data_IF_086129196549
#
_entry.id   IF_086129196549
#
_cell.length_a   1.000
_cell.length_b   1.000
_cell.length_c   1.000
_cell.angle_alpha   90.00
_cell.angle_beta   90.00
_cell.angle_gamma   90.00
#
_symmetry.space_group_name_H-M   'P 1'
#
loop_
_entity.id
_entity.type
_entity.pdbx_description
1 polymer ?
#
# COMPACT_ATOMS: atom_id res chain seq x y z
N UNK A 1 -7.62 8.48 -5.10
CA UNK A 1 -8.18 6.83 -3.84
C UNK A 1 -7.19 6.76 -2.94
N UNK A 2 -7.15 6.48 -1.96
CA UNK A 2 -6.31 5.98 -0.46
C UNK A 2 -6.20 4.56 -0.52
N UNK A 3 -5.25 3.80 -0.10
CA UNK A 3 -4.79 2.24 0.35
C UNK A 3 -4.12 2.72 1.72
N UNK A 4 -5.13 1.77 2.68
CA UNK A 4 -4.32 2.73 4.26
C UNK A 4 -5.33 2.19 5.18
N UNK A 5 -5.40 2.42 6.51
CA UNK A 5 -6.23 2.58 7.41
C UNK A 5 -6.33 4.24 8.19
N UNK A 6 -7.40 4.71 7.96
CA UNK A 6 -7.63 6.05 8.68
C UNK A 6 -7.54 5.69 10.40
N UNK A 7 -6.73 6.28 10.89
CA UNK A 7 -6.66 6.65 11.95
C UNK A 7 -7.10 6.88 13.04
N UNK A 8 -8.09 7.85 12.50
CA UNK A 8 -8.85 9.15 13.25
C UNK A 8 -10.55 8.04 13.04
N UNK A 9 -10.60 8.05 11.99
CA UNK A 9 -12.18 7.45 11.85
C UNK A 9 -11.85 5.70 12.03
N UNK A 10 -11.11 4.69 11.81
CA UNK A 10 -10.76 3.48 12.12
C UNK A 10 -11.48 3.13 11.11
N UNK A 11 -11.28 3.62 9.47
CA UNK A 11 -11.56 2.98 8.32
C UNK A 11 -10.40 2.78 7.64
N UNK A 12 -10.88 1.54 7.03
CA UNK A 12 -9.87 0.80 6.16
C UNK A 12 -10.34 0.98 5.01
N UNK A 13 -9.20 1.04 3.81
CA UNK A 13 -9.49 1.44 2.36
C UNK A 13 -8.35 0.19 1.87
N UNK A 14 -9.14 -0.52 0.97
CA UNK A 14 -8.22 -1.53 0.43
C UNK A 14 -8.56 -1.76 -0.86
N UNK A 15 -8.02 -2.67 -2.12
CA UNK A 15 -9.20 -3.34 -3.18
C UNK A 15 -9.21 -4.73 -3.13
N UNK A 16 -10.59 -4.67 -3.92
CA UNK A 16 -11.06 -5.79 -4.13
C UNK A 16 -10.71 -6.55 -5.75
N UNK A 17 -10.06 -7.38 -5.66
CA UNK A 17 -10.67 -7.74 -7.14
C UNK A 17 -11.75 -8.04 -8.17
N UNK A 18 -11.80 -7.97 -9.33
CA UNK A 18 -13.02 -8.54 -9.99
C UNK A 18 -13.13 -10.14 -9.58
N UNK A 19 -14.09 -10.39 -9.88
CA UNK A 19 -14.45 -12.20 -9.67
C UNK A 19 -13.93 -12.87 -10.77
N UNK A 20 -14.30 -11.97 -12.17
CA UNK A 20 -13.63 -12.09 -13.37
C UNK A 20 -13.41 -11.34 -14.15
N UNK A 21 -12.69 -11.36 -15.42
CA UNK A 21 -12.75 -10.01 -16.34
C UNK A 21 -13.63 -9.40 -16.96
N UNK A 22 -14.52 -9.90 -16.96
CA UNK A 22 -16.09 -9.33 -17.77
C UNK A 22 -16.67 -9.37 -16.08
N UNK A 23 -16.45 -9.58 -15.04
CA UNK A 23 -17.56 -9.74 -13.94
C UNK A 23 -17.12 -8.94 -13.09
N UNK A 24 -17.41 -6.98 -12.87
CA UNK A 24 -17.07 -6.33 -12.04
C UNK A 24 -17.52 -6.91 -10.48
N UNK A 25 -18.16 -7.61 -10.21
CA UNK A 25 -18.36 -7.78 -9.30
C UNK A 25 -17.31 -8.52 -8.26
N UNK A 26 -17.59 -8.41 -6.76
CA UNK A 26 -16.24 -8.58 -5.70
C UNK A 26 -15.76 -10.15 -5.98
N UNK A 27 -14.55 -10.29 -6.28
CA UNK A 27 -13.88 -11.05 -6.17
C UNK A 27 -13.20 -11.77 -4.67
N UNK A 28 -12.39 -12.39 -4.78
CA UNK A 28 -11.69 -13.27 -3.53
C UNK A 28 -10.29 -12.80 -2.95
N UNK A 29 -9.81 -11.92 -4.09
CA UNK A 29 -8.63 -11.22 -3.59
C UNK A 29 -8.66 -9.94 -3.06
N UNK A 30 -7.88 -9.41 -2.10
CA UNK A 30 -7.95 -8.21 -1.47
C UNK A 30 -6.09 -7.79 -1.45
N UNK A 31 -6.16 -6.66 -1.75
CA UNK A 31 -4.84 -5.93 -1.54
C UNK A 31 -5.18 -4.86 -0.54
N UNK A 32 -4.14 -5.42 0.87
CA UNK A 32 -4.91 -4.60 1.76
C UNK A 32 -3.26 -4.35 2.95
N UNK A 33 -3.09 -2.84 3.80
CA UNK A 33 -1.97 -2.61 4.20
C UNK A 33 -2.02 -3.92 5.07
N UNK A 34 -0.66 -4.39 5.81
CA UNK A 34 -0.45 -4.73 6.92
C UNK A 34 0.81 -4.01 7.96
N UNK A 35 -0.14 -3.90 8.67
CA UNK A 35 0.57 -2.76 10.07
C UNK A 35 0.46 -3.53 11.27
N UNK A 36 1.63 -4.04 11.28
CA UNK A 36 2.11 -5.41 12.72
C UNK A 36 3.87 -4.84 13.37
N UNK A 37 3.16 -3.85 13.66
CA UNK A 37 4.64 -3.13 14.42
C UNK A 37 5.92 -2.90 13.59
N UNK A 38 5.94 -3.18 12.22
CA UNK A 38 6.76 -2.85 11.16
C UNK A 38 6.67 -1.62 10.03
N UNK A 39 7.58 -1.25 9.54
CA UNK A 39 7.06 -0.61 8.37
C UNK A 39 6.06 -1.07 7.36
N UNK A 40 4.96 -0.16 7.27
CA UNK A 40 3.65 -1.01 6.33
C UNK A 40 3.87 -1.83 4.88
N UNK A 41 3.91 -2.55 5.10
CA UNK A 41 4.02 -3.31 3.93
C UNK A 41 2.12 -3.50 3.12
N UNK A 42 2.19 -4.12 2.30
CA UNK A 42 1.42 -4.14 1.42
C UNK A 42 1.01 -5.93 1.20
N UNK A 43 0.03 -6.25 1.47
CA UNK A 43 -0.39 -7.63 1.01
C UNK A 43 -1.18 -8.14 0.36
N UNK A 44 -1.65 -8.97 -1.28
CA UNK A 44 -2.11 -9.34 -1.68
C UNK A 44 -2.45 -10.67 -0.67
N UNK A 45 -4.07 -10.92 -0.32
CA UNK A 45 -4.44 -11.89 0.54
C UNK A 45 -5.74 -12.58 -0.15
N UNK A 46 -6.13 -13.79 0.07
CA UNK A 46 -6.99 -14.42 -0.56
C UNK A 46 -8.15 -14.50 0.66
N UNK A 47 -9.70 -14.94 0.55
CA UNK A 47 -10.66 -15.29 0.70
C UNK A 47 -10.65 -15.57 2.22
N UNK A 48 -9.32 -16.86 2.33
CA UNK A 48 -8.91 -17.69 3.57
C UNK A 48 -8.09 -16.95 4.23
N UNK A 49 -7.50 -15.77 4.10
CA UNK A 49 -6.54 -15.54 4.76
C UNK A 49 -5.28 -15.29 4.31
N UNK A 50 -5.20 -16.19 3.34
CA UNK A 50 -3.84 -16.95 2.97
C UNK A 50 -2.72 -15.92 2.38
N UNK A 51 -1.78 -15.45 2.77
CA UNK A 51 -1.00 -14.52 1.61
C UNK A 51 -0.92 -15.12 0.26
N UNK A 52 -1.06 -14.31 -1.08
CA UNK A 52 -0.51 -14.81 -2.38
C UNK A 52 0.95 -14.19 -2.53
N UNK A 53 1.10 -12.82 -2.20
CA UNK A 53 2.21 -11.81 -2.67
C UNK A 53 2.31 -10.86 -1.32
N UNK A 54 3.34 -10.38 -1.07
CA UNK A 54 3.66 -9.20 -0.29
C UNK A 54 4.88 -8.75 -0.92
N UNK A 55 4.58 -7.30 -0.84
CA UNK A 55 5.77 -5.93 -0.99
C UNK A 55 6.56 -5.70 0.27
N UNK A 56 6.88 -6.84 0.85
CA UNK A 56 7.82 -6.49 1.93
C UNK A 56 7.36 -4.62 2.41
N UNK A 57 8.36 -4.49 3.32
CA UNK A 57 8.70 -3.32 3.47
C UNK A 57 8.80 -1.93 2.61
N UNK A 58 8.00 -0.91 2.80
CA UNK A 58 8.19 0.12 2.78
C UNK A 58 9.62 0.80 2.95
N UNK A 59 10.63 1.23 2.14
CA UNK A 59 11.49 1.76 2.05
C UNK A 59 12.17 3.28 2.65
N UNK A 60 11.03 4.23 2.20
CA UNK A 60 11.05 5.26 2.29
C UNK A 60 10.55 6.44 0.40
N UNK A 61 10.83 5.07 -0.30
CA UNK A 61 10.88 5.66 -1.94
C UNK A 61 10.02 4.73 -2.07
N UNK A 62 10.30 3.31 -2.35
CA UNK A 62 9.35 2.55 -2.86
C UNK A 62 8.78 1.07 -2.03
N UNK A 63 7.95 0.33 -2.31
CA UNK A 63 8.25 -1.24 -1.82
C UNK A 63 8.80 -2.39 -2.20
N UNK A 64 9.91 -2.45 -1.34
CA UNK A 64 11.21 -3.18 -2.01
C UNK A 64 10.98 -4.54 -2.84
N UNK A 65 10.00 -5.09 -1.93
CA UNK A 65 8.91 -6.71 -3.19
C UNK A 65 8.44 -6.34 -4.61
N UNK A 66 8.37 -4.80 -4.94
CA UNK A 66 8.12 -4.69 -6.16
C UNK A 66 9.23 -4.15 -6.67
N UNK A 67 9.86 -4.85 -7.55
CA UNK A 67 11.15 -4.42 -8.45
C UNK A 67 10.87 -3.26 -9.56
N UNK A 68 9.71 -3.35 -10.07
CA UNK A 68 9.06 -2.53 -11.01
C UNK A 68 9.37 -0.88 -10.46
N UNK A 69 9.09 -1.00 -9.54
CA UNK A 69 8.88 0.45 -9.19
C UNK A 69 10.03 1.03 -7.98
N UNK A 70 11.20 0.15 -8.49
CA UNK A 70 12.69 1.13 -8.20
C UNK A 70 12.87 1.98 -9.74
N UNK A 71 12.53 1.16 -10.57
CA UNK A 71 12.50 2.18 -12.11
C UNK A 71 12.13 3.31 -12.29
N UNK A 72 11.09 3.71 -10.79
CA UNK A 72 10.47 5.17 -10.78
C UNK A 72 11.14 5.79 -9.39
N UNK A 73 12.39 5.28 -9.13
CA UNK A 73 12.63 5.89 -7.65
C UNK A 73 13.27 7.47 -7.33
N UNK A 74 13.25 7.83 -8.62
CA UNK A 74 13.46 9.32 -8.64
C UNK A 74 11.93 10.51 -8.68
N UNK A 75 11.22 9.58 -9.57
CA UNK A 75 10.09 10.22 -9.28
C UNK A 75 9.70 10.03 -8.02
N UNK A 76 9.75 9.08 -7.26
CA UNK A 76 9.03 9.17 -5.46
C UNK A 76 10.54 9.54 -4.78
N UNK A 77 11.31 9.69 -4.88
CA UNK A 77 12.33 10.83 -4.65
C UNK A 77 12.00 12.53 -4.51
N UNK A 78 11.60 12.73 -5.74
CA UNK A 78 10.89 14.82 -5.74
C UNK A 78 9.66 14.64 -5.42
N UNK A 79 9.12 13.76 -5.21
CA UNK A 79 7.70 13.78 -4.27
C UNK A 79 7.67 13.64 -2.92
N UNK A 80 8.59 13.02 -2.41
CA UNK A 80 9.23 12.54 -1.28
C UNK A 80 9.40 13.91 -0.39
N UNK A 81 10.52 14.43 -1.38
CA UNK A 81 10.81 15.84 -0.97
C UNK A 81 10.35 17.23 -1.30
N UNK A 82 8.91 17.31 -2.43
CA UNK A 82 7.91 18.26 -2.41
C UNK A 82 7.13 17.97 -1.20
N UNK A 83 6.43 16.98 -0.77
CA UNK A 83 5.89 16.83 0.49
C UNK A 83 6.46 17.30 1.64
N UNK A 84 7.53 16.69 1.94
CA UNK A 84 8.51 17.78 3.14
C UNK A 84 8.70 19.46 3.05
N UNK A 85 8.88 19.58 1.77
CA UNK A 85 8.89 20.83 1.56
C UNK A 85 7.76 21.95 1.67
N UNK A 86 6.35 21.48 1.16
CA UNK A 86 5.31 22.09 1.24
C UNK A 86 4.45 22.22 2.25
N UNK A 87 4.01 20.81 3.06
CA UNK A 87 4.01 20.82 3.98
C UNK A 87 4.31 20.09 4.93
N UNK A 88 4.07 20.14 6.04
CA UNK A 88 4.87 19.53 7.42
C UNK A 88 4.01 18.31 7.62
N UNK A 89 3.62 17.21 6.56
CA UNK A 89 2.96 16.35 6.60
C UNK A 89 4.45 15.06 6.44
N UNK A 90 4.65 14.73 7.70
CA UNK A 90 4.87 13.42 7.71
C UNK A 90 4.44 12.35 7.03
N UNK A 91 4.65 12.08 5.75
CA UNK A 91 4.83 10.09 5.74
C UNK A 91 5.09 9.37 6.77
N UNK A 92 5.18 9.96 7.68
CA UNK A 92 5.37 8.89 9.22
C UNK A 92 3.66 7.66 9.14
N UNK A 93 4.26 6.69 8.43
CA UNK A 93 3.11 5.91 8.67
C UNK A 93 4.27 4.70 9.60
N UNK A 94 4.27 5.06 10.70
CA UNK A 94 5.11 4.63 12.05
C UNK A 94 4.94 5.47 13.16
N UNK A 95 4.43 5.45 14.33
CA UNK A 95 4.38 6.37 15.33
C UNK A 95 5.21 7.31 15.73
#
# INVERSE_FOLDING_TARGET
MKIGRNLWTDTEWYLLSWKAANDPSPGTLQYVVVTRGEPPEIAMVDSSGATRFRTVMWNGLWFSGILEMASYADEFAHLTQKLLATHHIFISLTD
#
